data_IF_232419762251
#
_entry.id   IF_232419762251
#
_cell.length_a   1.000
_cell.length_b   1.000
_cell.length_c   1.000
_cell.angle_alpha   90.00
_cell.angle_beta   90.00
_cell.angle_gamma   90.00
#
_symmetry.space_group_name_H-M   'P 1'
#
loop_
_entity.id
_entity.type
_entity.pdbx_description
1 polymer ?
#
# COMPACT_ATOMS: atom_id res chain seq x y z
N UNK A 1 -30.98 -5.85 11.63
CA UNK A 1 -30.47 -7.23 12.54
C UNK A 1 -28.64 -6.64 12.99
N UNK A 2 -28.61 -6.46 14.34
CA UNK A 2 -26.96 -6.13 15.23
C UNK A 2 -26.32 -7.50 14.87
N UNK A 3 -25.40 -7.77 14.01
CA UNK A 3 -24.56 -9.34 14.02
C UNK A 3 -23.62 -8.93 15.59
N UNK A 4 -23.57 -10.01 16.39
CA UNK A 4 -22.95 -9.80 17.08
C UNK A 4 -21.32 -9.99 16.64
N UNK A 5 -20.77 -8.77 17.14
CA UNK A 5 -19.48 -8.74 16.63
C UNK A 5 -18.56 -9.68 17.83
N UNK A 6 -18.47 -10.67 17.46
CA UNK A 6 -17.47 -11.26 18.02
C UNK A 6 -16.33 -10.72 18.12
N UNK A 7 -15.58 -9.75 18.91
CA UNK A 7 -14.33 -9.67 18.93
C UNK A 7 -13.17 -10.63 18.98
N UNK A 8 -13.07 -11.52 18.07
CA UNK A 8 -11.56 -12.33 17.82
C UNK A 8 -10.37 -10.94 18.96
N UNK A 9 -10.18 -11.48 19.80
CA UNK A 9 -8.90 -10.63 20.59
C UNK A 9 -7.75 -11.03 19.54
N UNK A 10 -6.94 -9.72 18.60
CA UNK A 10 -6.28 -9.35 18.38
C UNK A 10 -5.02 -10.15 19.01
N UNK A 11 -4.17 -11.43 18.30
CA UNK A 11 -3.29 -11.81 19.19
C UNK A 11 -1.78 -10.54 18.92
N UNK A 12 -1.16 -10.47 19.56
CA UNK A 12 -0.48 -8.87 19.22
C UNK A 12 1.11 -9.41 20.45
N UNK A 13 2.05 -9.11 19.69
CA UNK A 13 3.33 -9.64 20.31
C UNK A 13 4.82 -8.33 19.90
N UNK A 14 5.12 -7.32 21.46
CA UNK A 14 6.32 -7.09 20.74
C UNK A 14 6.71 -6.70 19.53
N UNK A 15 7.38 -5.68 18.89
CA UNK A 15 7.97 -5.81 17.85
C UNK A 15 9.59 -6.07 18.21
N UNK A 16 10.45 -5.62 19.16
CA UNK A 16 11.38 -5.46 19.81
C UNK A 16 11.13 -5.81 21.15
N UNK A 17 12.46 -6.24 22.02
CA UNK A 17 12.86 -6.24 23.13
C UNK A 17 12.37 -5.05 23.95
N UNK A 18 12.06 -5.08 25.28
CA UNK A 18 11.39 -4.17 26.12
C UNK A 18 12.77 -2.87 25.87
N UNK A 19 14.05 -2.89 26.42
CA UNK A 19 14.99 -2.54 26.68
C UNK A 19 14.96 -1.42 25.40
N UNK A 20 14.92 -2.24 24.21
CA UNK A 20 15.29 -2.08 22.73
C UNK A 20 14.50 -1.20 22.68
N UNK A 21 13.08 -0.68 22.33
CA UNK A 21 12.00 -0.85 22.10
C UNK A 21 12.13 0.84 23.15
N UNK A 22 12.47 0.72 24.18
CA UNK A 22 12.89 2.45 25.42
C UNK A 22 13.94 3.17 24.55
N UNK A 23 14.76 2.07 24.13
CA UNK A 23 15.84 3.23 23.09
C UNK A 23 15.66 3.55 22.36
N UNK A 24 14.77 3.16 21.24
CA UNK A 24 14.27 3.65 20.52
C UNK A 24 13.14 4.71 20.22
N UNK A 25 12.57 4.62 21.32
CA UNK A 25 11.42 5.51 21.96
C UNK A 25 12.16 6.80 22.29
N UNK A 26 13.23 7.26 23.06
CA UNK A 26 13.90 7.96 23.86
C UNK A 26 14.61 8.37 22.54
N UNK A 27 15.25 8.13 21.35
CA UNK A 27 16.24 8.65 20.05
C UNK A 27 14.39 9.21 19.65
N UNK A 28 13.20 8.49 19.12
CA UNK A 28 12.37 9.40 18.70
C UNK A 28 12.18 10.67 19.41
N UNK A 29 11.99 10.80 20.52
CA UNK A 29 11.20 11.56 21.69
C UNK A 29 12.62 13.16 21.31
N UNK A 30 13.99 12.52 20.63
CA UNK A 30 14.73 13.39 20.46
C UNK A 30 14.64 13.74 19.09
N UNK A 31 14.17 12.84 18.15
CA UNK A 31 13.93 13.61 17.05
C UNK A 31 12.62 14.07 16.31
N UNK A 32 11.55 13.89 17.16
CA UNK A 32 10.95 15.26 17.44
C UNK A 32 10.55 16.65 17.74
N UNK A 33 11.92 16.67 18.84
CA UNK A 33 12.21 18.27 18.55
C UNK A 33 13.20 18.06 17.37
N UNK A 34 13.59 17.81 16.95
CA UNK A 34 14.87 18.85 15.88
C UNK A 34 14.39 19.03 14.63
N UNK A 35 15.27 19.91 13.96
CA UNK A 35 14.75 20.45 12.80
C UNK A 35 14.44 19.45 11.52
N UNK A 36 13.40 19.98 10.61
CA UNK A 36 13.00 19.02 9.31
C UNK A 36 13.74 19.75 8.41
N UNK A 37 14.84 21.20 8.56
CA UNK A 37 15.71 21.40 7.52
C UNK A 37 16.54 20.68 7.02
N UNK A 38 16.70 20.21 6.12
CA UNK A 38 18.19 19.35 5.74
C UNK A 38 19.45 20.56 5.45
N UNK A 39 20.40 19.42 5.14
CA UNK A 39 21.89 20.42 5.46
C UNK A 39 21.74 21.77 4.13
N UNK A 40 21.90 23.06 4.89
CA UNK A 40 21.76 24.18 4.05
C UNK A 40 22.84 24.09 2.96
N UNK A 41 23.77 23.12 3.09
CA UNK A 41 24.85 22.77 2.41
C UNK A 41 25.09 21.41 1.77
N UNK A 42 24.99 21.23 0.84
CA UNK A 42 25.37 19.92 0.54
C UNK A 42 26.32 20.12 -0.45
N UNK A 43 27.61 18.51 0.09
CA UNK A 43 28.37 18.39 -0.82
C UNK A 43 27.79 18.01 -2.67
N UNK A 44 29.19 18.29 -3.66
CA UNK A 44 29.12 18.12 -4.72
C UNK A 44 28.40 16.81 -5.37
N UNK A 45 29.29 15.60 -4.83
CA UNK A 45 28.25 14.25 -4.99
C UNK A 45 27.02 13.82 -3.98
N UNK A 46 26.67 14.43 -3.00
CA UNK A 46 25.22 14.53 -2.93
C UNK A 46 24.43 15.13 -3.83
N UNK A 47 24.63 16.55 -3.73
CA UNK A 47 23.54 17.29 -4.73
C UNK A 47 23.10 15.99 -6.17
N UNK A 48 24.43 15.36 -7.07
CA UNK A 48 24.43 14.35 -7.64
C UNK A 48 23.55 13.27 -7.70
N UNK A 49 23.57 12.77 -6.35
CA UNK A 49 22.80 11.60 -5.60
C UNK A 49 21.27 11.87 -5.67
N UNK A 50 21.05 13.30 -4.81
CA UNK A 50 19.98 13.77 -4.62
C UNK A 50 18.78 14.01 -5.93
N UNK A 51 19.37 14.87 -6.67
CA UNK A 51 19.16 14.54 -8.64
C UNK A 51 18.92 13.36 -8.88
N UNK A 52 19.60 12.44 -8.82
CA UNK A 52 19.38 10.93 -9.65
C UNK A 52 18.25 10.24 -8.84
N UNK A 53 18.46 10.51 -7.26
CA UNK A 53 16.88 10.09 -6.56
C UNK A 53 15.79 10.56 -6.80
N UNK A 54 15.51 11.89 -6.96
CA UNK A 54 14.63 12.74 -7.61
C UNK A 54 13.82 12.24 -8.76
N UNK A 55 15.10 11.97 -10.29
CA UNK A 55 14.58 11.89 -11.60
C UNK A 55 14.17 10.69 -11.87
N UNK A 56 14.82 9.49 -10.55
CA UNK A 56 14.49 7.71 -10.65
C UNK A 56 13.08 7.80 -10.44
N UNK A 57 12.57 8.93 -8.95
CA UNK A 57 11.54 8.51 -8.18
C UNK A 57 10.05 9.27 -9.22
N UNK A 58 10.52 10.34 -9.98
CA UNK A 58 9.86 11.07 -10.99
C UNK A 58 9.20 9.88 -11.94
N UNK A 59 10.15 9.10 -12.63
CA UNK A 59 10.11 8.25 -13.49
C UNK A 59 9.68 7.27 -13.38
N UNK A 60 9.46 6.74 -12.22
CA UNK A 60 8.81 5.16 -11.72
C UNK A 60 6.95 5.94 -10.62
N UNK A 61 7.16 6.59 -10.51
CA UNK A 61 6.20 7.75 -10.43
C UNK A 61 5.00 7.81 -11.08
N UNK A 62 4.84 7.75 -12.42
CA UNK A 62 4.33 7.88 -13.68
C UNK A 62 2.92 7.40 -13.49
N UNK A 63 2.57 6.25 -13.44
CA UNK A 63 1.28 5.66 -12.86
C UNK A 63 1.56 4.50 -11.97
N UNK A 64 0.28 4.06 -11.84
CA UNK A 64 0.22 2.49 -10.85
C UNK A 64 1.10 1.18 -11.16
N UNK A 65 0.98 0.99 -12.98
CA UNK A 65 2.09 0.04 -13.17
C UNK A 65 3.87 0.45 -13.01
N UNK A 66 3.93 1.82 -13.53
CA UNK A 66 5.54 2.01 -12.89
C UNK A 66 5.73 1.96 -11.41
N UNK A 67 5.14 2.17 -11.08
CA UNK A 67 5.02 2.49 -9.57
C UNK A 67 4.78 0.77 -8.80
N UNK A 68 4.36 0.21 -9.24
CA UNK A 68 3.96 -1.22 -8.91
C UNK A 68 5.32 -2.46 -9.11
N UNK A 69 5.69 -1.81 -10.52
CA UNK A 69 7.39 -2.64 -10.87
C UNK A 69 8.34 -2.36 -10.04
N UNK A 70 8.41 -1.14 -9.74
CA UNK A 70 9.52 -0.33 -9.14
C UNK A 70 9.95 -0.60 -7.41
N UNK A 71 8.54 -1.27 -7.15
CA UNK A 71 8.62 -2.25 -5.91
C UNK A 71 9.25 -3.19 -5.73
N UNK A 72 8.57 -4.20 -6.70
CA UNK A 72 9.21 -5.54 -7.08
C UNK A 72 10.33 -5.94 -7.49
N UNK A 73 11.07 -5.01 -8.65
CA UNK A 73 12.48 -4.70 -8.83
C UNK A 73 13.48 -4.39 -7.80
N UNK A 74 13.14 -3.38 -7.10
CA UNK A 74 13.87 -2.80 -6.02
C UNK A 74 13.78 -4.35 -4.92
N UNK A 75 12.66 -4.98 -4.85
CA UNK A 75 12.89 -5.69 -3.70
C UNK A 75 13.56 -7.23 -4.17
N UNK A 76 13.15 -7.63 -5.25
CA UNK A 76 14.63 -8.34 -5.55
C UNK A 76 15.99 -8.26 -5.44
N UNK A 77 16.16 -6.70 -5.65
CA UNK A 77 17.81 -6.18 -5.10
C UNK A 77 18.00 -6.37 -3.42
N UNK A 78 16.71 -6.32 -2.71
CA UNK A 78 17.20 -5.69 -1.43
C UNK A 78 16.04 -6.90 -0.43
N UNK A 79 16.20 -7.69 -0.38
CA UNK A 79 15.01 -8.63 -0.21
C UNK A 79 14.61 -8.74 1.49
N UNK A 80 15.76 -7.80 2.42
CA UNK A 80 15.47 -7.34 3.52
C UNK A 80 14.61 -6.15 3.78
N UNK A 81 13.93 -5.89 3.00
CA UNK A 81 13.14 -4.46 3.13
C UNK A 81 12.00 -5.41 2.53
N UNK A 82 10.98 -5.59 3.40
CA UNK A 82 9.68 -6.68 2.96
C UNK A 82 8.37 -5.34 2.67
N UNK A 83 9.27 -4.47 3.21
CA UNK A 83 7.80 -3.50 2.66
C UNK A 83 7.47 -3.27 1.01
N UNK A 84 8.89 -3.36 0.70
CA UNK A 84 8.92 -3.08 -1.18
C UNK A 84 8.59 -4.09 -1.19
N UNK A 85 7.88 -5.45 -1.19
CA UNK A 85 7.37 -6.59 -1.73
C UNK A 85 5.55 -6.62 -0.80
N UNK A 86 5.60 -5.80 -0.24
CA UNK A 86 4.52 -6.02 0.71
C UNK A 86 3.42 -4.96 -0.16
N UNK A 87 4.14 -3.65 -0.53
CA UNK A 87 3.67 -2.21 -1.14
C UNK A 87 3.63 -2.82 -2.74
N UNK A 88 4.35 -3.65 -3.04
CA UNK A 88 4.05 -4.39 -4.71
C UNK A 88 2.85 -4.98 -4.56
N UNK A 89 2.60 -5.95 -3.64
CA UNK A 89 1.08 -6.66 -3.61
C UNK A 89 0.23 -5.71 -3.04
N UNK A 90 0.43 -4.75 -2.78
CA UNK A 90 -0.82 -4.18 -2.11
C UNK A 90 -1.26 -2.89 -3.64
N UNK A 91 -0.22 -2.61 -4.23
CA UNK A 91 -0.44 -2.03 -4.98
C UNK A 91 -0.76 -2.36 -6.38
N UNK A 92 -0.82 -3.73 -6.35
CA UNK A 92 -1.44 -4.31 -7.23
C UNK A 92 -2.86 -4.73 -7.22
N UNK A 93 -3.39 -4.71 -5.88
CA UNK A 93 -4.79 -4.58 -5.68
C UNK A 93 -5.32 -3.33 -5.75
N UNK A 94 -4.69 -2.07 -5.43
CA UNK A 94 -4.67 -0.64 -5.89
C UNK A 94 -5.20 -1.06 -7.06
N UNK A 95 -4.00 -1.06 -8.02
CA UNK A 95 -4.23 -0.90 -9.62
C UNK A 95 -5.75 -1.20 -9.95
N UNK A 96 -5.74 -2.75 -9.60
CA UNK A 96 -6.93 -3.36 -10.12
C UNK A 96 -8.26 -2.48 -9.42
N UNK A 97 -8.20 -1.86 -8.14
CA UNK A 97 -9.58 -0.93 -7.50
C UNK A 97 -9.72 -0.07 -8.71
N UNK A 98 -8.17 0.47 -8.91
CA UNK A 98 -8.58 1.63 -10.09
C UNK A 98 -9.27 1.36 -10.99
N UNK A 99 -9.01 -0.01 -12.11
CA UNK A 99 -9.77 -0.24 -13.78
C UNK A 99 -10.88 -0.85 -12.96
N UNK A 100 -11.01 -1.59 -12.08
CA UNK A 100 -12.57 -1.93 -11.66
C UNK A 100 -13.77 -0.58 -11.94
N UNK A 101 -13.36 0.58 -11.68
CA UNK A 101 -14.35 1.35 -12.18
C UNK A 101 -15.33 1.91 -13.50
N UNK A 102 -13.92 1.15 -13.99
CA UNK A 102 -14.44 1.28 -15.57
C UNK A 102 -14.57 -0.42 -15.79
N UNK A 103 -14.71 -1.37 -15.44
CA UNK A 103 -15.43 -3.18 -15.71
C UNK A 103 -16.49 -2.97 -15.38
N UNK A 104 -16.77 -3.91 -15.87
CA UNK A 104 -18.41 -4.40 -16.28
C UNK A 104 -18.93 -4.92 -14.83
N UNK A 105 -18.20 -5.26 -13.66
CA UNK A 105 -18.77 -5.42 -12.87
C UNK A 105 -18.87 -4.47 -11.77
N UNK A 106 -18.81 -3.30 -12.55
CA UNK A 106 -19.16 -1.95 -11.80
C UNK A 106 -19.77 -0.42 -12.49
N UNK A 107 -19.70 -1.29 -13.56
CA UNK A 107 -20.77 -0.03 -14.38
C UNK A 107 -21.80 0.99 -13.74
N UNK A 108 -22.53 0.39 -13.00
CA UNK A 108 -23.74 0.81 -13.04
C UNK A 108 -23.67 1.06 -11.27
N UNK A 109 -22.80 0.98 -10.32
CA UNK A 109 -22.43 0.93 -8.97
C UNK A 109 -22.18 2.71 -8.93
N UNK A 110 -21.46 3.39 -10.05
CA UNK A 110 -20.95 4.58 -9.67
C UNK A 110 -21.37 5.54 -10.88
N UNK A 111 -21.85 6.55 -10.69
CA UNK A 111 -22.09 7.80 -11.94
C UNK A 111 -20.21 7.67 -12.77
N UNK A 112 -20.25 8.22 -13.62
CA UNK A 112 -19.08 8.97 -14.45
C UNK A 112 -18.26 9.64 -13.66
N UNK A 113 -19.21 10.91 -13.13
CA UNK A 113 -18.56 11.67 -11.99
C UNK A 113 -17.71 10.94 -10.55
N UNK A 114 -18.60 10.15 -10.35
CA UNK A 114 -17.69 9.31 -8.77
C UNK A 114 -16.53 8.37 -9.37
N UNK A 115 -17.06 7.73 -10.68
CA UNK A 115 -15.58 7.31 -10.75
C UNK A 115 -14.76 7.99 -10.87
N UNK A 116 -14.48 8.81 -11.66
CA UNK A 116 -13.31 9.90 -11.93
C UNK A 116 -12.45 10.11 -10.70
N UNK A 117 -14.08 10.53 -9.26
CA UNK A 117 -13.06 11.03 -8.64
C UNK A 117 -12.79 10.31 -7.51
N UNK A 118 -12.51 8.53 -7.82
CA UNK A 118 -12.54 7.77 -6.83
C UNK A 118 -11.28 7.66 -7.71
N UNK A 119 -11.03 7.68 -8.93
CA UNK A 119 -9.50 7.32 -9.37
C UNK A 119 -8.78 8.30 -9.19
N UNK A 120 -9.16 9.43 -9.16
CA UNK A 120 -7.82 10.83 -8.41
C UNK A 120 -7.34 10.83 -7.25
N UNK A 121 -8.48 10.04 -6.44
CA UNK A 121 -8.09 9.54 -4.87
C UNK A 121 -7.36 8.88 -4.53
N UNK A 122 -7.70 7.47 -5.60
CA UNK A 122 -6.54 6.61 -5.73
C UNK A 122 -5.18 6.74 -5.74
N UNK A 123 -5.20 7.29 -7.23
CA UNK A 123 -4.00 8.17 -8.09
C UNK A 123 -3.20 9.12 -7.06
N UNK A 124 -3.89 10.25 -6.36
CA UNK A 124 -3.40 10.50 -5.41
C UNK A 124 -2.56 10.36 -4.46
N UNK A 125 -3.53 9.11 -3.52
CA UNK A 125 -3.11 8.69 -2.62
C UNK A 125 -1.62 7.53 -2.79
N UNK A 126 -1.86 6.97 -4.06
CA UNK A 126 -0.69 5.90 -4.68
C UNK A 126 0.51 6.35 -4.80
N UNK A 127 0.35 7.86 -5.85
CA UNK A 127 1.55 8.69 -5.83
C UNK A 127 2.46 9.27 -5.11
N UNK A 128 1.50 9.80 -4.01
CA UNK A 128 2.22 10.61 -2.42
C UNK A 128 2.91 9.38 -1.92
N UNK A 129 2.08 7.90 -1.58
CA UNK A 129 2.64 7.14 -0.98
C UNK A 129 4.11 7.00 -2.09
N UNK A 130 3.92 6.99 -3.14
CA UNK A 130 5.58 6.29 -3.86
C UNK A 130 6.19 7.48 -3.39
N UNK A 131 5.89 8.98 -3.78
CA UNK A 131 6.78 10.31 -3.61
C UNK A 131 7.83 9.82 -2.19
N UNK A 132 6.88 9.65 -1.14
CA UNK A 132 7.48 9.30 0.41
C UNK A 132 8.94 8.35 0.57
N UNK A 133 7.91 7.39 0.31
CA UNK A 133 8.86 6.07 0.28
C UNK A 133 10.03 5.93 -0.35
N UNK A 134 9.94 6.24 -1.43
CA UNK A 134 10.64 5.35 -3.02
C UNK A 134 11.58 5.84 -2.47
N UNK A 135 12.27 7.42 -2.38
CA UNK A 135 13.68 8.09 -2.09
C UNK A 135 14.47 7.51 -0.94
N UNK A 136 13.30 6.76 0.05
CA UNK A 136 14.14 6.28 1.62
C UNK A 136 14.65 5.01 1.08
N UNK A 137 13.93 4.05 -0.07
CA UNK A 137 14.63 3.40 -0.26
C UNK A 137 15.99 2.92 -1.18
N UNK A 138 15.89 4.34 -2.38
CA UNK A 138 17.24 4.47 -3.07
C UNK A 138 17.90 4.88 -2.00
N UNK A 139 17.75 5.77 -1.00
CA UNK A 139 19.08 6.18 0.03
C UNK A 139 19.45 5.08 0.31
N UNK A 140 18.77 4.28 1.07
CA UNK A 140 19.56 3.02 1.39
C UNK A 140 20.31 1.80 0.69
N UNK A 141 19.70 2.19 -0.37
CA UNK A 141 20.43 1.23 -1.39
C UNK A 141 21.74 1.74 -1.71
N UNK A 142 21.62 3.04 -1.82
CA UNK A 142 23.60 3.82 -2.08
C UNK A 142 24.24 3.65 -0.33
N UNK A 143 23.38 3.84 0.63
CA UNK A 143 24.29 3.78 1.97
C UNK A 143 24.81 2.33 1.83
N UNK A 144 24.27 1.21 1.31
CA UNK A 144 24.50 -0.10 1.12
C UNK A 144 26.00 -0.21 0.28
N UNK A 145 26.38 0.78 -0.58
CA UNK A 145 27.56 0.79 -1.40
C UNK A 145 28.39 1.62 -0.98
N UNK A 146 28.41 2.95 -0.20
CA UNK A 146 29.05 3.92 0.24
C UNK A 146 28.51 4.61 1.93
N UNK A 147 29.87 4.79 2.75
CA UNK A 147 29.28 5.58 3.96
C UNK A 147 28.67 6.85 3.35
N UNK A 148 27.11 6.89 3.97
CA UNK A 148 25.78 8.12 3.51
C UNK A 148 25.08 7.65 4.64
N UNK A 149 24.91 8.92 5.42
CA UNK A 149 24.05 9.37 6.69
C UNK A 149 22.80 9.85 5.87
N UNK A 150 21.81 8.33 6.23
CA UNK A 150 20.37 8.77 5.85
C UNK A 150 19.53 9.73 6.50
N UNK A 151 20.39 10.15 7.94
CA UNK A 151 19.29 11.05 8.53
C UNK A 151 19.74 12.38 8.27
N UNK A 152 20.79 12.89 7.50
CA UNK A 152 21.27 13.76 6.78
C UNK A 152 20.34 14.20 5.55
N UNK A 153 19.96 12.97 4.75
CA UNK A 153 19.46 13.17 3.63
C UNK A 153 18.09 13.23 3.19
N UNK A 154 17.65 12.13 4.37
CA UNK A 154 16.02 12.15 4.35
C UNK A 154 15.09 13.02 4.64
N UNK A 155 15.39 14.12 5.22
CA UNK A 155 14.52 15.05 5.11
C UNK A 155 14.67 16.18 3.66
N UNK A 156 15.72 16.09 2.74
CA UNK A 156 15.68 16.51 1.74
C UNK A 156 14.49 16.13 0.64
N UNK A 157 14.32 15.13 1.31
CA UNK A 157 12.95 14.31 0.23
C UNK A 157 11.41 14.62 1.61
N UNK A 158 11.65 15.40 2.03
CA UNK A 158 10.15 15.69 3.21
C UNK A 158 9.90 14.56 3.86
N UNK A 159 10.41 13.61 4.00
CA UNK A 159 10.35 12.11 5.13
C UNK A 159 10.31 12.71 6.88
N UNK A 160 9.11 12.27 7.02
CA UNK A 160 8.95 12.34 8.50
C UNK A 160 10.29 12.62 9.33
N UNK A 161 10.47 13.18 10.27
CA UNK A 161 11.48 13.02 11.29
C UNK A 161 11.23 11.49 11.92
N UNK A 162 10.44 10.84 12.30
CA UNK A 162 9.74 9.40 12.34
C UNK A 162 10.60 8.42 12.05
N UNK A 163 10.90 8.86 10.97
CA UNK A 163 11.80 7.51 10.05
C UNK A 163 13.08 7.64 10.15
N UNK A 164 13.86 8.69 10.87
CA UNK A 164 15.38 8.89 11.41
C UNK A 164 15.89 8.08 12.39
N UNK A 165 15.69 7.88 13.26
CA UNK A 165 16.03 6.82 14.16
C UNK A 165 15.70 5.37 13.69
N UNK A 166 14.76 5.20 13.11
CA UNK A 166 14.18 3.90 12.68
C UNK A 166 15.24 3.56 11.49
N UNK A 167 15.64 4.44 10.23
CA UNK A 167 16.93 3.91 9.78
C UNK A 167 17.79 3.39 10.00
N UNK A 168 18.45 4.59 10.84
CA UNK A 168 19.48 4.03 11.61
C UNK A 168 19.74 3.12 12.47
N UNK A 169 18.34 2.86 12.92
CA UNK A 169 18.65 1.35 13.94
C UNK A 169 18.05 0.16 12.90
N UNK A 170 17.72 0.22 11.51
CA UNK A 170 17.67 -0.59 11.12
C UNK A 170 19.14 -0.81 10.19
N UNK A 171 19.48 0.16 9.82
CA UNK A 171 21.17 0.04 9.17
C UNK A 171 22.02 -0.87 10.27
N UNK A 172 22.03 -1.01 11.59
CA UNK A 172 22.80 -1.75 13.05
C UNK A 172 22.18 -2.90 13.00
N UNK A 173 20.78 -2.97 12.80
CA UNK A 173 20.17 -4.19 13.36
C UNK A 173 19.41 -5.34 12.51
N UNK A 174 19.13 -4.62 11.20
CA UNK A 174 19.21 -5.51 9.90
C UNK A 174 17.03 -6.12 10.14
N UNK A 175 16.33 -5.35 11.30
CA UNK A 175 15.01 -5.61 11.74
C UNK A 175 14.43 -5.65 10.70
N UNK A 176 14.01 -6.15 9.63
CA UNK A 176 13.00 -5.97 8.51
C UNK A 176 11.45 -5.77 9.04
N UNK A 177 11.15 -6.71 9.69
CA UNK A 177 9.70 -6.43 10.34
C UNK A 177 9.60 -4.92 11.15
N UNK A 178 10.27 -4.47 12.03
CA UNK A 178 10.63 -3.08 12.32
C UNK A 178 10.96 -1.94 11.27
N UNK A 179 11.51 -2.16 10.29
CA UNK A 179 11.29 -1.11 9.14
C UNK A 179 10.06 -1.02 8.38
N UNK A 180 9.53 -2.37 8.14
CA UNK A 180 8.37 -2.33 7.64
C UNK A 180 7.08 -1.70 8.25
N UNK A 181 6.75 -2.16 9.32
CA UNK A 181 5.61 -1.66 10.52
C UNK A 181 6.02 0.17 10.22
N UNK A 182 7.35 0.38 10.64
CA UNK A 182 7.47 1.71 10.56
C UNK A 182 6.81 2.53 8.79
N UNK A 183 7.72 1.63 8.45
CA UNK A 183 7.45 2.73 7.08
C UNK A 183 6.05 2.35 6.44
N UNK A 184 4.90 1.55 7.30
CA UNK A 184 3.37 1.46 7.58
C UNK A 184 3.18 2.31 8.00
N UNK A 185 3.41 2.87 9.18
CA UNK A 185 3.08 4.02 9.97
C UNK A 185 3.22 5.26 9.34
N UNK A 186 4.23 5.49 9.02
CA UNK A 186 4.91 6.74 8.16
C UNK A 186 4.24 6.87 6.59
N UNK A 187 3.69 5.99 6.20
CA UNK A 187 2.80 6.17 4.80
C UNK A 187 1.41 6.32 5.23
N UNK A 188 0.96 5.66 6.66
CA UNK A 188 -0.62 5.91 6.44
C UNK A 188 -0.99 7.42 7.76
N UNK A 189 0.00 7.61 8.28
CA UNK A 189 -0.06 9.22 8.79
C UNK A 189 0.28 10.31 7.73
N UNK A 190 1.02 9.88 6.88
CA UNK A 190 1.15 10.99 6.16
C UNK A 190 0.24 11.07 4.70
N UNK A 191 -0.50 9.96 4.42
CA UNK A 191 -1.59 9.95 3.75
C UNK A 191 -2.43 11.11 4.59
N UNK A 192 -2.83 10.21 6.33
CA UNK A 192 -4.15 11.01 7.20
C UNK A 192 -3.76 12.55 6.44
N UNK A 193 -2.36 13.21 6.43
CA UNK A 193 -2.28 14.64 6.48
C UNK A 193 -2.40 15.47 5.44
N UNK A 194 -1.82 14.61 4.51
CA UNK A 194 -1.62 15.31 3.20
C UNK A 194 -2.53 14.87 2.16
N UNK A 195 -3.59 13.98 2.05
CA UNK A 195 -4.33 13.60 1.20
C UNK A 195 -6.05 13.89 2.11
N UNK A 196 -6.12 12.64 2.93
CA UNK A 196 -7.35 12.82 3.55
C UNK A 196 -8.51 14.27 3.84
N UNK A 197 -7.41 14.54 5.19
CA UNK A 197 -7.97 16.14 5.37
C UNK A 197 -7.68 17.15 4.08
N UNK A 198 -7.10 16.63 2.79
CA UNK A 198 -6.95 17.62 2.47
C UNK A 198 -7.80 17.66 0.89
N UNK A 199 -8.85 16.35 0.87
CA UNK A 199 -9.33 16.30 -0.26
C UNK A 199 -10.36 16.66 -0.91
N UNK A 200 -10.80 17.71 -0.01
CA UNK A 200 -11.98 18.93 0.03
C UNK A 200 -13.17 18.46 -0.33
N UNK A 201 -13.51 16.92 -0.43
CA UNK A 201 -14.94 16.35 -0.29
C UNK A 201 -14.62 15.36 0.53
N UNK A 202 -15.04 15.66 1.77
CA UNK A 202 -15.59 14.81 3.07
C UNK A 202 -16.63 13.95 2.99
N UNK A 203 -18.21 14.65 2.44
CA UNK A 203 -18.80 14.18 1.82
C UNK A 203 -18.86 12.29 1.01
N UNK A 204 -18.13 12.89 -0.09
CA UNK A 204 -17.15 11.77 -0.71
C UNK A 204 -16.62 10.32 -0.25
N UNK A 205 -15.83 11.13 0.68
CA UNK A 205 -14.82 10.59 1.14
C UNK A 205 -15.85 9.58 2.14
N UNK A 206 -16.80 10.28 3.01
CA UNK A 206 -17.46 9.54 3.93
C UNK A 206 -18.42 8.52 3.07
N UNK A 207 -19.32 8.85 1.91
CA UNK A 207 -20.10 7.49 0.54
C UNK A 207 -18.76 6.44 0.03
N UNK A 208 -17.78 6.88 0.08
CA UNK A 208 -16.40 6.00 -0.18
C UNK A 208 -16.47 4.64 0.65
N UNK A 209 -16.10 5.54 2.25
CA UNK A 209 -15.86 4.77 3.19
C UNK A 209 -17.60 3.78 3.41
N UNK A 210 -18.44 4.26 3.48
CA UNK A 210 -19.77 3.33 3.10
C UNK A 210 -19.77 2.32 2.22
N UNK A 211 -19.71 2.80 0.86
CA UNK A 211 -20.18 2.27 -0.51
C UNK A 211 -18.79 1.23 -0.44
N UNK A 212 -17.45 1.45 -0.08
CA UNK A 212 -16.55 0.55 0.01
C UNK A 212 -16.93 -0.22 1.29
N UNK A 213 -17.16 -0.52 2.30
CA UNK A 213 -18.34 -1.18 3.47
C UNK A 213 -19.27 -2.16 2.86
N UNK A 214 -20.16 -1.44 1.98
CA UNK A 214 -21.43 -2.24 1.82
C UNK A 214 -21.13 -3.03 0.86
N UNK A 215 -19.89 -2.79 -0.49
CA UNK A 215 -19.99 -3.89 -1.48
C UNK A 215 -18.40 -5.13 -1.01
N UNK A 216 -18.27 -4.74 0.26
CA UNK A 216 -17.63 -6.14 0.61
C UNK A 216 -16.20 -7.05 0.01
N UNK A 217 -15.87 -7.14 -1.07
CA UNK A 217 -15.55 -7.35 -2.08
C UNK A 217 -14.31 -6.78 -2.82
N UNK A 218 -14.79 -5.19 -2.55
CA UNK A 218 -13.96 -3.64 -3.18
C UNK A 218 -12.78 -3.65 -2.41
N UNK A 219 -13.05 -3.65 -1.18
CA UNK A 219 -12.10 -3.10 -0.46
C UNK A 219 -11.43 -4.39 0.34
N UNK A 220 -10.75 -6.06 -0.31
CA UNK A 220 -10.64 -7.30 0.08
C UNK A 220 -9.21 -6.71 -1.29
N UNK A 221 -8.18 -7.09 0.16
CA UNK A 221 -7.08 -7.08 -0.52
C UNK A 221 -6.38 -8.57 -0.55
N UNK A 222 -5.84 -8.71 -1.42
CA UNK A 222 -5.91 -10.84 -1.52
C UNK A 222 -4.26 -10.67 -2.53
N UNK A 223 -4.11 -11.68 -2.04
CA UNK A 223 -2.58 -12.54 -2.33
C UNK A 223 -2.77 -13.43 -2.62
N UNK A 224 -2.64 -14.12 -3.87
CA UNK A 224 -2.48 -15.52 -4.77
C UNK A 224 -1.28 -16.43 -4.44
N UNK A 225 -1.73 -17.39 -3.41
CA UNK A 225 -0.44 -18.09 -2.34
C UNK A 225 -0.31 -19.08 -3.44
N UNK A 226 -1.52 -20.24 -4.17
CA UNK A 226 -0.81 -21.51 -4.13
C UNK A 226 -1.66 -21.65 -5.29
N UNK A 227 -1.09 -22.09 -6.53
CA UNK A 227 -2.05 -22.86 -7.65
C UNK A 227 -2.12 -24.30 -7.58
N UNK A 228 -2.69 -24.78 -8.30
CA UNK A 228 -2.98 -25.97 -8.92
C UNK A 228 -3.36 -26.63 -9.90
N UNK A 229 -3.08 -27.24 -10.82
CA UNK A 229 -3.00 -27.63 -12.11
C UNK A 229 -4.55 -27.23 -12.89
N UNK A 230 -4.87 -26.44 -13.56
CA UNK A 230 -6.43 -26.57 -14.01
C UNK A 230 -7.23 -25.64 -13.18
N UNK A 231 -6.50 -25.16 -12.08
CA UNK A 231 -7.69 -23.92 -11.57
C UNK A 231 -7.08 -22.83 -10.91
N UNK A 232 -8.14 -21.81 -10.63
CA UNK A 232 -7.40 -20.40 -10.15
C UNK A 232 -6.67 -20.67 -8.89
N UNK A 233 -5.64 -19.59 -8.37
CA UNK A 233 -4.86 -19.41 -7.65
C UNK A 233 -5.83 -19.39 -6.06
N UNK A 234 -5.00 -20.61 -5.00
CA UNK A 234 -6.25 -20.05 -3.61
C UNK A 234 -5.55 -18.76 -3.37
N UNK A 235 -6.18 -18.32 -2.81
CA UNK A 235 -6.03 -16.23 -1.99
C UNK A 235 -6.22 -16.74 -0.65
N UNK A 236 -5.15 -15.79 -0.01
CA UNK A 236 -5.31 -15.16 1.17
C UNK A 236 -5.46 -13.83 1.10
N UNK A 237 -5.65 -13.09 2.60
CA UNK A 237 -5.61 -11.56 2.38
C UNK A 237 -7.15 -11.54 3.88
N UNK A 238 -7.12 -10.43 3.33
CA UNK A 238 -8.78 -9.67 4.03
C UNK A 238 -9.43 -8.34 3.59
N UNK A 239 -10.68 -7.92 3.95
CA UNK A 239 -11.24 -6.84 3.51
C UNK A 239 -10.93 -5.80 4.48
N UNK A 240 -10.51 -4.48 4.15
CA UNK A 240 -10.53 -3.00 4.63
C UNK A 240 -12.10 -2.79 5.54
N UNK A 241 -11.64 -2.34 6.25
CA UNK A 241 -12.95 -1.96 7.33
C UNK A 241 -12.18 -0.36 8.02
N UNK A 242 -13.15 0.57 8.11
CA UNK A 242 -13.23 1.76 8.40
C UNK A 242 -11.92 2.57 7.72
N UNK A 243 -11.66 2.38 6.27
CA UNK A 243 -10.67 2.92 6.12
C UNK A 243 -10.54 4.48 5.98
N UNK A 244 -11.47 5.20 6.58
CA UNK A 244 -11.31 6.86 6.96
C UNK A 244 -10.68 6.78 8.34
N UNK A 245 -10.16 5.40 9.06
CA UNK A 245 -9.66 5.68 10.47
C UNK A 245 -8.24 5.50 10.20
N UNK A 246 -6.97 6.17 11.00
CA UNK A 246 -5.82 6.15 10.56
C UNK A 246 -5.23 4.63 11.37
N UNK A 247 -5.85 4.25 12.75
CA UNK A 247 -5.53 3.37 13.54
C UNK A 247 -5.67 1.94 12.42
N UNK A 248 -6.99 1.91 11.76
CA UNK A 248 -7.56 0.94 11.60
C UNK A 248 -6.53 0.42 10.10
N UNK A 249 -6.41 1.76 9.26
CA UNK A 249 -5.12 1.61 7.91
C UNK A 249 -4.09 1.02 8.85
N UNK A 250 -3.09 1.46 9.23
CA UNK A 250 -1.95 1.13 10.13
C UNK A 250 -2.60 -0.45 10.52
N UNK A 251 -3.39 -0.95 11.20
CA UNK A 251 -3.75 -2.07 11.57
C UNK A 251 -4.00 -3.22 11.12
N UNK A 252 -4.58 -2.46 8.86
CA UNK A 252 -4.74 -3.66 8.23
C UNK A 252 -3.09 -3.32 7.79
N UNK A 253 -2.42 -2.68 7.42
CA UNK A 253 -1.14 -2.80 6.81
C UNK A 253 -0.28 -4.20 7.89
N UNK A 254 -0.25 -3.66 8.96
CA UNK A 254 0.44 -5.02 9.57
C UNK A 254 -0.40 -6.62 9.73
N UNK A 255 -1.64 -6.30 9.23
CA UNK A 255 -2.46 -7.31 9.07
C UNK A 255 -1.78 -8.07 7.54
N UNK A 256 -1.95 -7.46 6.69
CA UNK A 256 -1.53 -7.76 5.77
C UNK A 256 0.39 -8.27 5.11
N UNK A 257 1.07 -7.33 6.26
CA UNK A 257 2.12 -7.89 6.44
C UNK A 257 2.25 -9.52 6.71
N UNK A 258 1.81 -9.48 8.73
CA UNK A 258 1.92 -10.88 9.24
C UNK A 258 1.49 -12.05 8.04
N UNK A 259 0.53 -11.56 6.91
CA UNK A 259 -0.31 -12.84 6.27
C UNK A 259 1.37 -12.96 4.89
N UNK A 260 1.82 -12.11 4.87
CA UNK A 260 2.49 -11.99 3.43
C UNK A 260 3.60 -12.81 3.87
N UNK A 261 4.13 -12.80 5.36
CA UNK A 261 5.73 -12.78 5.54
C UNK A 261 5.86 -13.70 6.74
N UNK A 262 4.88 -14.19 7.78
CA UNK A 262 4.65 -15.09 8.82
C UNK A 262 4.79 -16.54 7.91
N UNK A 263 4.64 -16.77 7.02
CA UNK A 263 4.18 -18.40 6.43
C UNK A 263 5.05 -18.26 5.15
N UNK A 264 5.84 -19.48 5.30
CA UNK A 264 6.75 -19.68 3.93
C UNK A 264 6.08 -19.65 2.68
N UNK A 265 5.33 -20.83 2.82
CA UNK A 265 4.85 -21.62 2.10
C UNK A 265 4.06 -20.10 1.09
N UNK A 266 3.26 -19.40 1.52
CA UNK A 266 2.49 -18.31 1.13
C UNK A 266 3.50 -17.12 0.61
N UNK A 267 4.72 -17.04 1.62
CA UNK A 267 5.37 -16.13 0.56
C UNK A 267 6.31 -16.43 -0.51
N UNK A 268 6.42 -17.72 -0.89
CA UNK A 268 7.05 -18.85 -1.83
C UNK A 268 6.04 -18.38 -3.25
N UNK A 269 4.78 -18.80 -2.39
CA UNK A 269 3.87 -18.77 -3.54
C UNK A 269 3.09 -17.66 -4.22
N UNK A 270 3.71 -16.26 -3.46
CA UNK A 270 3.01 -14.90 -3.48
C UNK A 270 4.00 -14.46 -4.38
N UNK A 271 5.63 -14.55 -3.66
CA UNK A 271 6.65 -14.26 -5.02
C UNK A 271 6.05 -14.78 -6.17
N UNK A 272 5.90 -16.31 -6.41
CA UNK A 272 6.11 -16.74 -7.95
C UNK A 272 5.12 -16.77 -8.33
N UNK A 273 3.56 -16.16 -7.92
CA UNK A 273 2.79 -15.47 -8.88
C UNK A 273 2.93 -14.28 -9.01
N UNK A 274 3.43 -13.21 -8.58
CA UNK A 274 4.51 -11.44 -8.61
C UNK A 274 5.06 -12.22 -9.97
N UNK A 275 6.22 -12.79 -10.01
CA UNK A 275 7.28 -13.00 -10.70
C UNK A 275 6.66 -13.55 -11.98
N UNK A 276 6.02 -14.01 -12.08
CA UNK A 276 5.30 -15.06 -13.45
C UNK A 276 3.99 -14.58 -13.51
N UNK A 277 3.61 -13.25 -13.15
CA UNK A 277 2.29 -12.68 -13.49
C UNK A 277 2.72 -11.03 -14.19
N UNK A 278 2.45 -10.72 -15.52
CA UNK A 278 2.52 -9.33 -15.75
C UNK A 278 1.55 -8.79 -14.82
N UNK A 279 2.08 -7.38 -14.23
CA UNK A 279 0.84 -6.26 -13.77
C UNK A 279 0.33 -5.45 -14.96
N UNK A 280 -1.11 -6.02 -14.79
CA UNK A 280 -2.00 -4.63 -15.77
C UNK A 280 -2.74 -3.80 -15.35
N UNK A 281 -2.46 -4.14 -13.69
CA UNK A 281 -4.23 -3.63 -12.94
C UNK A 281 -5.25 -4.13 -13.09
N UNK A 282 -5.29 -5.05 -14.22
CA UNK A 282 -6.71 -6.12 -14.49
C UNK A 282 -6.72 -7.08 -13.56
N UNK A 283 -8.01 -7.15 -13.00
CA UNK A 283 -8.07 -8.78 -12.49
C UNK A 283 -8.09 -9.92 -13.26
N UNK A 284 -8.09 -9.86 -14.38
CA UNK A 284 -7.62 -10.71 -15.27
C UNK A 284 -5.66 -11.43 -14.70
N UNK A 285 -5.60 -10.65 -14.61
CA UNK A 285 -4.07 -10.85 -13.97
C UNK A 285 -3.83 -11.70 -12.88
N UNK A 286 -5.10 -11.95 -11.94
CA UNK A 286 -5.49 -12.95 -10.91
C UNK A 286 -5.93 -14.31 -11.26
N UNK A 287 -7.23 -14.22 -12.14
CA UNK A 287 -8.15 -15.07 -12.37
C UNK A 287 -9.02 -14.98 -14.15
N UNK A 288 -7.87 -15.35 -15.06
CA UNK A 288 -8.12 -15.33 -16.16
C UNK A 288 -9.77 -16.09 -16.54
N UNK A 289 -10.09 -17.02 -15.63
CA UNK A 289 -11.42 -18.34 -16.20
C UNK A 289 -12.48 -17.40 -16.16
N UNK A 290 -12.32 -15.92 -15.25
CA UNK A 290 -13.68 -15.20 -14.49
C UNK A 290 -13.27 -13.93 -15.37
N UNK A 291 -12.21 -13.15 -15.23
CA UNK A 291 -12.22 -11.89 -15.65
C UNK A 291 -11.45 -12.29 -17.41
N UNK A 292 -11.56 -11.26 -18.29
CA UNK A 292 -11.08 -10.69 -18.98
C UNK A 292 -10.88 -8.94 -19.52
N UNK A 293 -9.60 -8.96 -20.35
CA UNK A 293 -9.34 -7.50 -20.52
C UNK A 293 -9.58 -7.19 -21.73
N UNK A 294 -10.35 -8.57 -22.99
CA UNK A 294 -10.94 -8.48 -24.18
C UNK A 294 -12.49 -8.05 -23.71
N UNK A 295 -12.52 -6.58 -24.56
CA UNK A 295 -13.99 -6.20 -25.42
C UNK A 295 -14.88 -7.44 -26.25
N UNK A 296 -13.92 -8.53 -26.26
CA UNK A 296 -14.58 -9.54 -27.75
C UNK A 296 -15.06 -10.64 -26.77
N UNK A 297 -14.77 -10.52 -25.46
CA UNK A 297 -15.23 -11.82 -24.43
C UNK A 297 -15.98 -11.02 -23.66
N UNK A 298 -16.66 -9.81 -23.41
CA UNK A 298 -17.77 -9.26 -22.50
C UNK A 298 -19.01 -9.99 -22.58
N UNK A 299 -19.37 -10.21 -21.25
CA UNK A 299 -20.40 -10.98 -21.52
C UNK A 299 -20.41 -12.60 -21.47
N UNK A 300 -19.25 -13.45 -21.91
CA UNK A 300 -18.62 -14.41 -21.32
C UNK A 300 -18.05 -14.64 -20.37
N UNK A 301 -17.09 -13.17 -19.72
CA UNK A 301 -16.79 -13.35 -18.69
C UNK A 301 -16.77 -11.58 -18.26
N UNK A 302 -16.56 -11.68 -17.15
CA UNK A 302 -16.62 -10.17 -16.39
C UNK A 302 -14.91 -9.31 -16.91
N UNK A 303 -15.59 -7.97 -17.82
CA UNK A 303 -14.77 -7.20 -18.28
C UNK A 303 -13.95 -6.49 -17.30
N UNK A 304 -12.66 -6.44 -17.56
CA UNK A 304 -11.89 -5.73 -16.26
C UNK A 304 -10.79 -5.52 -17.26
N UNK A 305 -10.60 -3.71 -17.46
CA UNK A 305 -9.56 -3.23 -18.41
C UNK A 305 -8.83 -3.31 -17.94
N UNK A 306 -6.97 -3.17 -18.76
CA UNK A 306 -6.36 -2.83 -17.92
C UNK A 306 -6.08 -1.15 -18.12
N UNK A 307 -4.81 -1.05 -17.42
CA UNK A 307 -4.91 0.59 -16.78
C UNK A 307 -5.25 1.67 -18.31
N UNK A 308 -4.19 1.46 -18.76
CA UNK A 308 -3.47 1.91 -20.22
C UNK A 308 -5.13 2.41 -21.00
N UNK A 309 -6.21 1.74 -20.92
CA UNK A 309 -7.30 1.46 -21.34
C UNK A 309 -8.46 2.21 -21.06
N UNK A 310 -8.46 2.14 -19.59
CA UNK A 310 -9.10 2.32 -18.41
C UNK A 310 -9.01 4.13 -17.81
N UNK A 311 -8.08 4.39 -17.72
CA UNK A 311 -7.25 6.02 -17.20
C UNK A 311 -6.10 7.02 -17.72
N UNK A 312 -6.10 7.80 -18.45
CA UNK A 312 -4.96 8.02 -18.26
C UNK A 312 -3.98 8.76 -17.58
N UNK A 313 -2.56 8.94 -17.92
CA UNK A 313 -1.86 8.59 -17.00
C UNK A 313 -2.04 10.53 -15.67
N UNK A 314 -2.08 11.01 -14.62
CA UNK A 314 -2.19 11.93 -14.26
C UNK A 314 -0.96 12.59 -14.08
N UNK A 315 -0.31 13.55 -13.83
CA UNK A 315 0.72 14.27 -13.80
C UNK A 315 0.45 14.71 -11.56
N UNK A 316 2.05 14.09 -11.45
CA UNK A 316 1.90 14.00 -9.74
C UNK A 316 2.22 15.49 -9.48
N UNK A 317 1.03 15.81 -8.55
CA UNK A 317 0.65 16.91 -7.78
C UNK A 317 1.32 17.46 -6.78
N UNK A 318 2.45 17.64 -6.41
CA UNK A 318 3.63 17.85 -4.98
C UNK A 318 2.22 18.48 -4.29
N UNK A 319 1.71 18.44 -3.04
CA UNK A 319 0.66 18.80 -2.17
C UNK A 319 1.79 19.77 -1.44
N UNK A 320 1.56 19.66 -0.27
CA UNK A 320 2.26 20.34 0.99
C UNK A 320 3.09 19.73 1.42
N UNK A 321 4.07 19.74 1.89
CA UNK A 321 4.99 18.81 2.79
C UNK A 321 4.34 20.01 4.50
N UNK A 322 4.51 18.94 5.32
CA UNK A 322 4.33 18.58 6.44
C UNK A 322 4.85 18.04 7.26
N UNK A 323 5.47 17.87 8.56
CA UNK A 323 5.91 16.71 9.39
C UNK A 323 4.63 16.58 10.01
N UNK A 324 3.71 14.98 9.78
CA UNK A 324 2.98 14.48 10.43
C UNK A 324 3.21 13.96 11.72
N UNK A 325 4.45 14.00 12.13
CA UNK A 325 5.32 13.27 13.39
C UNK A 325 4.72 14.71 14.71
N UNK A 326 3.82 14.86 15.06
CA UNK A 326 3.11 16.34 15.73
C UNK A 326 2.72 15.90 17.38
N UNK A 327 2.90 14.50 17.07
CA UNK A 327 2.40 13.78 18.67
C UNK A 327 3.73 12.72 19.05
N UNK A 328 4.25 12.37 20.24
CA UNK A 328 4.91 11.65 20.45
C UNK A 328 3.99 10.20 20.85
N UNK A 329 2.69 10.23 21.10
CA UNK A 329 2.38 8.86 21.48
C UNK A 329 2.17 8.08 19.97
N UNK A 330 1.99 8.42 19.09
CA UNK A 330 2.29 7.65 17.65
C UNK A 330 3.54 6.79 17.49
N UNK A 331 4.20 7.08 18.47
CA UNK A 331 5.55 6.35 18.64
C UNK A 331 4.63 4.59 19.01
N UNK A 332 3.89 4.80 19.96
CA UNK A 332 2.82 3.78 20.22
C UNK A 332 2.17 2.65 19.21
N UNK A 333 2.09 3.38 18.14
CA UNK A 333 1.61 2.48 17.15
C UNK A 333 3.13 1.56 16.38
N UNK A 334 4.21 1.65 17.01
CA UNK A 334 5.21 0.82 16.53
C UNK A 334 5.80 -0.21 18.05
N UNK A 335 4.71 0.05 18.71
CA UNK A 335 4.92 -1.26 19.98
C UNK A 335 4.79 -2.78 19.70
N UNK A 336 3.65 -2.97 18.64
CA UNK A 336 3.48 -4.42 18.75
C UNK A 336 3.20 -4.76 17.52
N UNK A 337 3.34 -5.97 16.69
CA UNK A 337 2.82 -6.38 15.66
C UNK A 337 1.25 -7.02 15.47
N UNK A 338 1.21 -7.43 14.75
CA UNK A 338 -0.17 -8.33 14.86
C UNK A 338 0.40 -10.30 13.67
N UNK A 339 0.01 -11.13 15.28
CA UNK A 339 0.17 -12.56 14.82
C UNK A 339 -1.38 -12.99 13.97
N UNK A 340 -1.19 -12.81 12.22
CA UNK A 340 -2.68 -13.51 11.49
C UNK A 340 -2.22 -14.90 11.37
N UNK A 341 -3.66 -15.88 11.37
CA UNK A 341 -3.94 -16.78 11.28
C UNK A 341 -4.42 -16.76 10.07
N UNK A 342 -3.33 -17.73 8.83
CA UNK A 342 -3.67 -17.94 7.45
C UNK A 342 -4.87 -18.51 7.35
N UNK A 343 -5.74 -18.19 6.56
CA UNK A 343 -7.00 -18.29 5.91
C UNK A 343 -6.74 -18.28 4.41
N UNK A 344 -7.36 -19.55 3.68
CA UNK A 344 -7.64 -19.41 2.54
C UNK A 344 -9.27 -18.79 2.16
N UNK A 345 -9.06 -17.50 1.91
CA UNK A 345 -10.41 -16.99 1.40
C UNK A 345 -10.84 -16.75 0.30
N UNK A 346 -10.18 -17.95 -0.91
CA UNK A 346 -11.06 -18.24 -2.26
C UNK A 346 -12.62 -17.98 -2.14
N UNK A 347 -13.09 -18.82 -1.39
CA UNK A 347 -14.79 -18.83 -1.85
C UNK A 347 -15.37 -17.23 -1.22
N UNK A 348 -14.99 -17.05 -0.46
CA UNK A 348 -15.16 -15.52 0.30
C UNK A 348 -14.83 -14.51 -0.83
N UNK A 349 -13.94 -14.79 -1.91
CA UNK A 349 -13.70 -13.38 -2.75
C UNK A 349 -14.98 -14.02 -3.99
N UNK A 350 -14.90 -15.60 -4.03
CA UNK A 350 -15.70 -15.79 -5.14
C UNK A 350 -17.24 -14.79 -4.98
N UNK A 351 -17.53 -14.71 -3.92
CA UNK A 351 -19.02 -14.77 -3.44
C UNK A 351 -19.50 -13.47 -2.71
N UNK A 352 -18.42 -12.81 -2.46
CA UNK A 352 -18.24 -11.40 -2.90
C UNK A 352 -18.67 -11.08 -3.97
N UNK A 353 -17.32 -11.44 -5.12
CA UNK A 353 -18.08 -11.19 -6.89
C UNK A 353 -19.30 -11.16 -6.88
N UNK A 354 -19.97 -12.57 -6.74
CA UNK A 354 -21.16 -12.57 -6.92
C UNK A 354 -22.50 -11.72 -6.76
N UNK A 355 -22.13 -11.35 -5.20
CA UNK A 355 -23.12 -10.38 -4.82
C UNK A 355 -22.67 -9.12 -5.19
N UNK A 356 -21.88 -8.89 -5.42
CA UNK A 356 -21.20 -7.45 -6.51
C UNK A 356 -22.20 -7.46 -8.11
N UNK A 357 -22.05 -8.82 -8.45
CA UNK A 357 -22.55 -8.38 -9.96
C UNK A 357 -24.53 -8.90 -9.64
N UNK A 358 -24.68 -9.28 -9.08
CA UNK A 358 -26.01 -8.87 -8.49
C UNK A 358 -26.57 -7.64 -7.96
N UNK A 359 -25.90 -7.17 -7.66
CA UNK A 359 -26.34 -5.58 -7.33
C UNK A 359 -26.02 -5.03 -8.38
N UNK A 360 -24.82 -4.84 -8.60
CA UNK A 360 -24.70 -4.04 -10.25
C UNK A 360 -25.96 -4.15 -11.46
N UNK A 361 -26.20 -5.63 -11.33
CA UNK A 361 -27.45 -6.00 -12.42
C UNK A 361 -28.67 -5.17 -11.90
N UNK A 362 -28.84 -5.61 -10.33
CA UNK A 362 -30.03 -4.41 -9.86
C UNK A 362 -29.94 -2.94 -9.87
N UNK A 363 -28.96 -2.15 -10.29
CA UNK A 363 -28.98 -0.72 -10.44
C UNK A 363 -28.69 -0.80 -11.53
N UNK A 364 -28.60 -1.89 -12.84
CA UNK A 364 -29.19 -1.43 -14.04
C UNK A 364 -30.39 -0.92 -14.70
N UNK A 365 -31.14 -1.28 -13.72
CA UNK A 365 -32.82 -1.29 -14.03
C UNK A 365 -33.19 -0.53 -13.34
N UNK A 366 -32.81 0.47 -12.68
CA UNK A 366 -33.12 1.65 -11.81
C UNK A 366 -32.53 2.94 -11.76
#
# INVERSE_FOLDING_TARGET
MQQLFVKHELKEQPILEIEKFEGLTNRLHLDFYSTQDGPNVLLSSDKGLVKKIRDKTAEDNLNNLTRTKAYLDYYRRNPEIHWAFLAHMVSRNGGYHMTDLRGSAMDHLFTESEKETYFIFLERANSAIFADAYPQLLLYEEAKRKPLSLRSLLPIFHVSRFMYSIWDLFLKEGNSKMLTIALIINEQRMIEDRIIKRFGHAELLSRLDFQLQEFFGFTTVIFPYKQRLGRPYQLTGLSVERFADPAMRILTGKKLYSLLFDKKDVLEGVSKFSINTEHTASRSDYWKTIFTNSLAERGKKIYSPVLTSAWNDRPFEAGTHSDWFIHKDFIEDLRTEVIMKHEDITDKVKNNLAAIKVINEIKSVI
#
